data_IF_970814830068
#
_entry.id   IF_970814830068
#
_cell.length_a   1.000
_cell.length_b   1.000
_cell.length_c   1.000
_cell.angle_alpha   90.00
_cell.angle_beta   90.00
_cell.angle_gamma   90.00
#
_symmetry.space_group_name_H-M   'P 1'
#
loop_
_entity.id
_entity.type
_entity.pdbx_description
1 polymer ?
#
# COMPACT_ATOMS: atom_id res chain seq x y z
N UNK A 1 14.62 -7.56 7.97
CA UNK A 1 15.01 -5.88 7.41
C UNK A 1 13.90 -5.44 6.94
N UNK A 2 13.69 -4.55 7.22
CA UNK A 2 12.80 -3.55 6.23
C UNK A 2 13.28 -2.63 5.50
N UNK A 3 12.34 -2.17 4.38
CA UNK A 3 12.35 -1.70 3.33
C UNK A 3 11.66 -1.10 3.03
N UNK A 4 11.61 -0.03 2.24
CA UNK A 4 10.39 1.34 1.71
C UNK A 4 9.76 1.14 0.59
N UNK A 5 8.45 1.50 0.82
CA UNK A 5 7.56 1.26 -0.02
C UNK A 5 6.68 2.49 -0.22
N UNK A 6 6.63 2.62 -1.64
CA UNK A 6 5.99 4.49 -2.17
C UNK A 6 4.23 4.12 -2.22
N UNK A 7 3.55 4.40 -1.85
CA UNK A 7 1.99 4.40 -1.69
C UNK A 7 1.68 5.52 -2.30
N UNK A 8 0.20 5.70 -3.11
CA UNK A 8 -0.35 6.82 -3.12
C UNK A 8 -1.65 6.72 -2.92
N UNK A 9 -2.73 7.43 -2.38
CA UNK A 9 -4.26 7.45 -2.06
C UNK A 9 -4.73 8.89 -2.64
N UNK A 10 -5.70 9.20 -3.24
CA UNK A 10 -6.17 9.54 -4.10
C UNK A 10 -5.08 10.73 -4.99
N UNK A 11 -5.41 12.07 -5.23
CA UNK A 11 -4.15 12.83 -5.93
C UNK A 11 -3.24 13.51 -4.87
N UNK A 12 -3.01 12.41 -3.64
CA UNK A 12 -2.05 13.30 -3.14
C UNK A 12 -0.51 13.39 -3.66
N UNK A 13 0.63 13.48 -2.89
CA UNK A 13 1.53 12.75 -3.13
C UNK A 13 2.16 11.78 -2.62
N UNK A 14 2.97 11.13 -3.28
CA UNK A 14 3.02 9.57 -2.46
C UNK A 14 3.86 9.59 -1.27
N UNK A 15 3.42 8.74 -0.66
CA UNK A 15 3.91 8.59 1.37
C UNK A 15 4.66 7.53 0.97
N UNK A 16 6.00 7.63 1.71
CA UNK A 16 6.56 6.17 1.79
C UNK A 16 6.22 6.06 3.49
N UNK A 17 6.31 4.42 3.27
CA UNK A 17 6.15 3.19 4.23
C UNK A 17 7.28 2.54 4.23
N UNK A 18 8.00 2.39 5.42
CA UNK A 18 8.68 1.44 6.08
C UNK A 18 8.01 -0.27 6.64
N UNK A 19 8.39 -0.92 5.43
CA UNK A 19 7.88 -2.51 5.73
C UNK A 19 9.09 -3.06 6.45
N UNK A 20 8.39 -4.63 7.30
CA UNK A 20 9.30 -5.33 7.76
C UNK A 20 9.52 -6.54 6.51
N UNK A 21 8.40 -6.80 6.02
CA UNK A 21 8.21 -7.97 4.87
C UNK A 21 6.92 -8.63 5.43
N UNK A 22 6.47 -9.32 4.62
CA UNK A 22 5.02 -9.87 5.19
C UNK A 22 4.50 -10.29 3.35
N UNK A 23 3.01 -10.30 4.02
CA UNK A 23 2.06 -10.39 3.02
C UNK A 23 1.50 -8.80 2.59
N UNK A 24 0.24 -8.96 1.34
CA UNK A 24 -0.36 -7.57 1.21
C UNK A 24 -1.12 -7.38 2.32
N UNK A 25 -1.41 -8.27 2.91
CA UNK A 25 -2.60 -8.00 3.85
C UNK A 25 -1.68 -6.98 4.74
N UNK A 26 -0.83 -7.73 5.82
CA UNK A 26 0.56 -7.20 6.13
C UNK A 26 0.83 -5.38 6.06
N UNK A 27 0.95 -5.66 4.39
CA UNK A 27 1.57 -4.05 3.81
C UNK A 27 0.00 -3.41 4.21
N UNK A 28 -1.29 -3.24 4.12
CA UNK A 28 -2.52 -2.96 4.08
C UNK A 28 -2.58 -1.94 5.83
N UNK A 29 -2.40 -2.96 6.43
CA UNK A 29 -2.00 -2.74 8.12
C UNK A 29 -1.06 -1.78 8.69
N UNK A 30 -0.18 -1.84 7.72
CA UNK A 30 1.39 -0.78 8.02
C UNK A 30 0.56 0.50 6.64
N UNK A 31 0.38 0.51 5.85
CA UNK A 31 -0.75 1.56 5.21
C UNK A 31 -1.53 2.52 6.04
N UNK A 32 -2.25 1.72 6.33
CA UNK A 32 -3.69 1.89 7.61
C UNK A 32 -3.17 3.11 8.39
N UNK A 33 -2.05 2.45 9.21
CA UNK A 33 -1.00 2.94 10.32
C UNK A 33 -0.38 4.45 9.87
N UNK A 34 -0.20 4.35 8.55
CA UNK A 34 0.90 5.43 8.22
C UNK A 34 -0.09 6.36 7.63
N UNK A 35 -1.11 6.57 6.97
CA UNK A 35 -1.99 7.41 6.54
C UNK A 35 -3.47 7.29 7.36
N UNK A 36 -3.21 7.45 8.80
CA UNK A 36 -4.24 6.94 9.74
C UNK A 36 -5.16 8.76 9.42
N UNK A 37 -4.58 9.86 9.10
CA UNK A 37 -5.31 10.91 9.22
C UNK A 37 -5.51 11.21 7.74
N UNK A 38 -5.31 9.99 6.69
CA UNK A 38 -5.68 10.72 5.56
C UNK A 38 -6.93 9.40 5.28
N UNK A 39 -7.37 8.48 5.65
CA UNK A 39 -7.60 7.46 5.51
C UNK A 39 -8.40 7.19 6.53
N UNK A 40 -9.12 7.50 7.87
CA UNK A 40 -9.75 8.11 8.98
C UNK A 40 -9.77 6.29 9.28
N UNK A 41 -11.39 6.16 9.32
CA UNK A 41 -11.88 5.20 10.08
C UNK A 41 -12.20 3.87 9.29
N UNK A 42 -11.44 4.22 8.04
CA UNK A 42 -11.48 2.80 6.82
C UNK A 42 -10.60 1.48 7.85
N UNK A 43 -11.59 0.43 7.57
CA UNK A 43 -10.74 -0.77 7.63
C UNK A 43 -9.87 -1.27 6.50
N UNK A 44 -9.27 -2.17 7.46
CA UNK A 44 -8.01 -2.78 6.46
C UNK A 44 -8.69 -3.38 4.98
N UNK A 45 -9.70 -4.09 5.73
CA UNK A 45 -10.72 -5.11 4.53
C UNK A 45 -11.10 -4.17 3.14
N UNK A 46 -11.46 -2.93 3.50
CA UNK A 46 -11.87 -2.22 2.68
C UNK A 46 -10.73 -1.82 1.75
N UNK A 47 -9.71 -1.71 2.23
CA UNK A 47 -8.22 -1.20 1.45
C UNK A 47 -7.75 -2.13 0.22
N UNK A 48 -8.01 -1.52 -1.12
CA UNK A 48 -7.39 -2.87 -2.16
C UNK A 48 -5.97 -2.14 -2.77
N UNK A 49 -5.23 -2.57 -2.92
CA UNK A 49 -3.49 -2.41 -3.23
C UNK A 49 -3.62 -2.55 -4.84
N UNK A 50 -3.10 -1.61 -5.77
CA UNK A 50 -3.20 -1.90 -7.38
C UNK A 50 -1.88 -1.17 -7.43
N UNK A 51 -0.66 -1.93 -8.57
CA UNK A 51 0.49 -1.48 -9.11
C UNK A 51 0.22 -0.44 -9.80
N UNK A 52 1.07 0.23 -9.90
CA UNK A 52 0.73 2.19 -11.34
C UNK A 52 0.13 1.61 -11.95
N UNK A 53 0.48 0.53 -13.12
CA UNK A 53 0.55 0.53 -14.42
C UNK A 53 -0.19 -0.88 -14.23
N UNK A 54 -1.22 -1.36 -13.24
CA UNK A 54 -2.21 -2.34 -13.34
C UNK A 54 -3.58 -2.00 -13.11
N UNK A 55 -4.27 -2.83 -13.64
CA UNK A 55 -5.42 -2.80 -12.89
C UNK A 55 -6.19 -3.79 -11.93
N UNK A 56 -5.28 -4.51 -12.48
CA UNK A 56 -5.52 -5.82 -10.96
C UNK A 56 -5.37 -5.56 -9.79
N UNK A 57 -6.20 -5.78 -8.76
CA UNK A 57 -5.83 -6.09 -7.32
C UNK A 57 -4.86 -7.15 -7.12
N UNK A 58 -3.72 -6.04 -5.65
CA UNK A 58 -2.73 -7.35 -5.40
C UNK A 58 -3.76 -8.33 -4.07
N UNK A 59 -3.65 -9.47 -4.66
CA UNK A 59 -3.98 -10.80 -3.54
C UNK A 59 -3.39 -10.51 -2.32
N UNK A 60 -4.20 -10.73 -1.13
CA UNK A 60 -4.13 -10.36 0.47
C UNK A 60 -2.59 -11.23 0.34
N UNK A 61 -2.54 -12.70 0.03
CA UNK A 61 -1.34 -13.50 0.36
C UNK A 61 -0.81 -13.21 -0.47
N UNK A 62 0.13 -12.70 -1.52
CA UNK A 62 0.79 -11.86 -1.79
C UNK A 62 1.91 -11.63 -1.08
N UNK A 63 3.03 -12.45 -1.03
CA UNK A 63 4.22 -12.05 -0.43
C UNK A 63 5.03 -10.57 -1.48
N UNK A 64 5.34 -9.87 0.27
CA UNK A 64 5.50 -8.54 -0.42
C UNK A 64 7.00 -8.60 0.37
N UNK A 65 8.41 -8.36 -0.73
CA UNK A 65 9.61 -8.20 -0.39
C UNK A 65 10.52 -6.83 -1.05
N UNK A 66 11.42 -6.86 -0.47
CA UNK A 66 12.23 -5.89 -0.95
C UNK A 66 12.49 -5.60 -2.77
N UNK A 67 12.17 -6.80 -3.35
CA UNK A 67 11.97 -6.66 -4.79
C UNK A 67 10.33 -6.39 -5.31
N UNK A 68 9.57 -6.61 -4.25
CA UNK A 68 7.81 -5.70 -4.43
C UNK A 68 7.96 -4.66 -5.47
N UNK A 69 8.91 -3.47 -5.57
CA UNK A 69 9.35 -2.18 -6.15
C UNK A 69 8.91 -1.27 -6.61
N UNK A 70 7.77 -1.28 -5.81
CA UNK A 70 7.12 0.43 -5.51
C UNK A 70 8.03 1.61 -5.36
N UNK A 71 8.26 2.21 -6.32
CA UNK A 71 8.47 3.80 -6.34
C UNK A 71 8.44 5.08 -6.03
N UNK A 72 8.65 6.10 -5.61
CA UNK A 72 7.97 7.19 -5.44
C UNK A 72 7.18 7.48 -7.05
N UNK A 73 8.11 7.04 -8.26
CA UNK A 73 7.28 7.66 -9.79
C UNK A 73 6.46 6.44 -10.16
N UNK A 74 6.37 4.92 -9.37
CA UNK A 74 5.36 3.68 -9.46
C UNK A 74 5.07 3.58 -8.45
N UNK A 75 4.11 4.41 -7.61
CA UNK A 75 3.99 4.44 -6.36
C UNK A 75 2.77 3.07 -6.98
N UNK A 76 2.46 2.27 -5.59
CA UNK A 76 1.10 1.25 -5.06
C UNK A 76 0.02 2.58 -5.11
N UNK A 77 -1.29 2.10 -5.82
CA UNK A 77 -2.19 2.63 -5.39
C UNK A 77 -3.16 2.22 -4.21
N UNK A 78 -3.74 2.86 -3.23
CA UNK A 78 -4.15 2.64 -2.11
C UNK A 78 -5.83 3.48 -2.66
N UNK A 79 -6.78 2.19 -2.72
CA UNK A 79 -8.20 2.29 -2.97
C UNK A 79 -9.01 2.09 -2.25
N UNK A 80 -10.17 3.09 -1.46
CA UNK A 80 -10.99 2.27 -0.68
C UNK A 80 -12.61 1.82 -1.32
N UNK A 81 -12.54 1.37 -1.10
CA UNK A 81 -14.38 1.02 -1.24
C UNK A 81 -14.91 1.56 -0.08
N UNK A 82 -15.70 2.43 -0.68
CA UNK A 82 -16.71 3.69 0.21
C UNK A 82 -18.26 2.75 0.02
#
# INVERSE_FOLDING_TARGET
MSFNIWVKYGESQPAKVIFSGGDVDDLKEAIKRKLTNTLGDVDVADITLRRHDEEVALEPDNVVDRTFGPTTRKPLKVIVAR
#
